data_IF_007081541320
#
_entry.id   IF_007081541320
#
_cell.length_a   1.000
_cell.length_b   1.000
_cell.length_c   1.000
_cell.angle_alpha   90.00
_cell.angle_beta   90.00
_cell.angle_gamma   90.00
#
_symmetry.space_group_name_H-M   'P 1'
#
loop_
_entity.id
_entity.type
_entity.pdbx_description
1 polymer ?
#
# COMPACT_ATOMS: atom_id res chain seq x y z
N UNK A 1 -5.17 -13.24 -28.00
CA UNK A 1 -4.54 -12.41 -28.45
C UNK A 1 -2.94 -11.84 -28.38
N UNK A 2 -2.47 -11.82 -29.85
CA UNK A 2 -1.18 -11.82 -29.28
C UNK A 2 -0.37 -10.42 -29.75
N UNK A 3 -0.05 -9.55 -29.31
CA UNK A 3 0.96 -8.52 -29.41
C UNK A 3 2.07 -8.74 -30.26
N UNK A 4 2.37 -8.73 -31.48
CA UNK A 4 3.70 -8.68 -31.74
C UNK A 4 4.77 -8.45 -31.20
N UNK A 5 6.36 -9.14 -30.28
CA UNK A 5 7.26 -9.05 -29.51
C UNK A 5 7.79 -7.27 -29.94
N UNK A 6 7.78 -6.82 -30.76
CA UNK A 6 8.78 -5.95 -30.95
C UNK A 6 7.61 -4.67 -30.42
N UNK A 7 6.55 -4.44 -31.04
CA UNK A 7 5.59 -3.21 -30.31
C UNK A 7 5.37 -3.83 -28.89
N UNK A 8 5.45 -4.78 -28.23
CA UNK A 8 5.73 -5.27 -26.35
C UNK A 8 6.64 -4.43 -25.64
N UNK A 9 7.99 -4.70 -26.56
CA UNK A 9 9.35 -3.93 -26.16
C UNK A 9 9.37 -2.37 -26.25
N UNK A 10 9.11 -2.22 -27.16
CA UNK A 10 9.01 -0.82 -27.57
C UNK A 10 7.99 -0.15 -26.36
N UNK A 11 6.85 -0.66 -26.66
CA UNK A 11 5.70 0.11 -25.34
C UNK A 11 6.33 0.30 -24.20
N UNK A 12 6.82 -0.67 -23.65
CA UNK A 12 8.03 -0.53 -22.14
C UNK A 12 9.02 0.06 -22.60
N UNK A 13 9.14 -0.06 -23.15
CA UNK A 13 10.90 1.43 -23.51
C UNK A 13 10.25 2.29 -23.55
N UNK A 14 9.50 2.72 -23.82
CA UNK A 14 8.48 4.40 -24.32
C UNK A 14 7.85 4.66 -22.90
N UNK A 15 7.09 3.47 -22.00
CA UNK A 15 6.68 3.77 -20.26
C UNK A 15 7.79 4.42 -19.92
N UNK A 16 8.98 4.08 -19.96
CA UNK A 16 9.83 3.97 -18.48
C UNK A 16 10.43 5.24 -19.11
N UNK A 17 10.30 5.97 -20.51
CA UNK A 17 10.77 7.51 -20.61
C UNK A 17 10.02 8.50 -20.56
N UNK A 18 8.61 8.51 -19.73
CA UNK A 18 7.72 9.31 -19.37
C UNK A 18 8.23 9.57 -18.30
N UNK A 19 8.47 10.59 -17.94
CA UNK A 19 8.54 11.53 -16.34
C UNK A 19 7.22 11.30 -15.69
N UNK A 20 7.45 10.27 -15.13
CA UNK A 20 6.02 10.06 -14.59
C UNK A 20 6.10 10.53 -12.35
N UNK A 21 5.22 11.20 -12.16
CA UNK A 21 5.49 11.96 -10.60
C UNK A 21 5.67 10.52 -9.99
N UNK A 22 5.22 9.52 -10.18
CA UNK A 22 5.39 8.03 -9.50
C UNK A 22 5.64 6.85 -10.18
N UNK A 23 6.67 6.13 -10.00
CA UNK A 23 7.44 4.98 -10.81
C UNK A 23 5.89 4.01 -11.28
N UNK A 24 5.69 3.91 -12.33
CA UNK A 24 4.48 3.14 -12.94
C UNK A 24 5.14 1.69 -12.96
N UNK A 25 4.60 1.06 -11.73
CA UNK A 25 4.74 -0.18 -11.79
C UNK A 25 4.11 -1.73 -12.99
N UNK A 26 5.36 -2.39 -13.53
CA UNK A 26 4.64 -2.82 -14.61
C UNK A 26 5.16 -4.44 -14.88
N UNK A 27 4.12 -4.94 -15.28
CA UNK A 27 4.19 -6.48 -14.91
C UNK A 27 3.67 -7.03 -16.28
N UNK A 28 4.27 -8.37 -16.87
CA UNK A 28 4.79 -9.08 -18.15
C UNK A 28 3.33 -9.60 -17.97
N UNK A 29 2.77 -10.27 -18.72
CA UNK A 29 2.03 -11.41 -18.54
C UNK A 29 1.94 -11.89 -20.17
N UNK A 30 2.48 -12.78 -20.34
CA UNK A 30 2.70 -13.46 -21.72
C UNK A 30 2.88 -14.98 -21.69
N UNK A 31 2.69 -15.35 -23.08
CA UNK A 31 2.97 -16.95 -23.40
C UNK A 31 4.15 -17.24 -23.84
N UNK A 32 5.65 -16.28 -24.06
CA UNK A 32 6.47 -16.57 -24.03
C UNK A 32 7.15 -17.09 -22.81
N UNK A 33 7.62 -17.88 -23.07
CA UNK A 33 8.22 -18.92 -21.86
C UNK A 33 9.99 -19.13 -21.87
N UNK A 34 10.37 -18.64 -22.74
CA UNK A 34 12.28 -18.81 -23.12
C UNK A 34 12.59 -17.86 -22.44
N UNK A 35 14.01 -18.33 -21.55
CA UNK A 35 14.37 -17.55 -20.71
C UNK A 35 15.02 -16.48 -21.29
N UNK A 36 15.47 -16.33 -22.33
CA UNK A 36 15.79 -15.12 -23.14
C UNK A 36 14.78 -14.07 -23.12
N UNK A 37 13.19 -14.49 -23.29
CA UNK A 37 12.19 -13.57 -23.47
C UNK A 37 12.26 -12.93 -22.23
N UNK A 38 12.17 -13.90 -21.14
CA UNK A 38 12.01 -13.85 -19.53
C UNK A 38 13.29 -12.24 -18.87
N UNK A 39 13.95 -12.70 -19.56
CA UNK A 39 15.29 -11.93 -19.06
C UNK A 39 15.45 -10.77 -19.86
N UNK A 40 14.92 -10.37 -20.95
CA UNK A 40 14.41 -9.35 -21.95
C UNK A 40 13.63 -8.55 -21.53
N UNK A 41 12.66 -8.97 -21.18
CA UNK A 41 11.41 -8.22 -20.14
C UNK A 41 11.98 -7.48 -19.10
N UNK A 42 12.71 -8.15 -18.55
CA UNK A 42 12.63 -7.63 -17.07
C UNK A 42 13.94 -6.33 -17.32
N UNK A 43 14.69 -6.67 -18.23
CA UNK A 43 15.96 -5.92 -18.51
C UNK A 43 15.37 -4.47 -19.23
N UNK A 44 14.17 -4.81 -19.53
CA UNK A 44 13.54 -3.18 -20.12
C UNK A 44 12.93 -2.76 -18.88
N UNK A 45 12.89 -3.53 -18.05
CA UNK A 45 12.32 -2.62 -17.20
C UNK A 45 11.23 -2.96 -16.66
N UNK A 46 10.67 -4.21 -16.57
CA UNK A 46 9.46 -4.41 -16.18
C UNK A 46 10.15 -5.16 -14.28
N UNK A 47 8.99 -5.50 -13.81
CA UNK A 47 9.20 -5.12 -12.33
C UNK A 47 8.82 -6.23 -12.18
N UNK A 48 8.17 -7.76 -12.74
CA UNK A 48 8.16 -9.29 -12.81
C UNK A 48 7.54 -9.00 -14.47
N UNK A 49 8.00 -10.91 -14.38
CA UNK A 49 7.19 -11.54 -15.44
C UNK A 49 6.57 -12.83 -15.09
N UNK A 50 5.41 -12.92 -15.48
CA UNK A 50 4.49 -13.73 -15.38
C UNK A 50 4.45 -14.76 -16.59
N UNK A 51 4.28 -15.88 -16.54
CA UNK A 51 4.40 -16.76 -17.97
C UNK A 51 3.01 -17.74 -17.77
N UNK A 52 2.08 -17.39 -18.99
CA UNK A 52 0.94 -18.42 -19.21
C UNK A 52 1.34 -19.69 -20.07
N UNK A 53 0.20 -20.81 -18.89
CA UNK A 53 -0.72 -20.28 -18.07
C UNK A 53 -0.41 -19.69 -16.59
N UNK A 54 -1.45 -19.07 -15.81
CA UNK A 54 -1.08 -18.49 -14.12
C UNK A 54 -2.27 -18.58 -13.44
N UNK A 55 -2.56 -18.86 -12.08
CA UNK A 55 -3.44 -18.79 -11.68
C UNK A 55 -3.68 -17.26 -11.25
N UNK A 56 -5.44 -17.03 -10.89
CA UNK A 56 -5.45 -15.88 -10.11
C UNK A 56 -4.83 -15.61 -8.95
N UNK A 57 -4.49 -16.54 -8.24
CA UNK A 57 -3.49 -16.46 -7.07
C UNK A 57 -2.16 -15.85 -7.39
N UNK A 58 -1.93 -16.85 -7.59
CA UNK A 58 0.13 -16.30 -8.60
C UNK A 58 0.16 -15.05 -8.95
N UNK A 59 -0.86 -14.34 -9.92
CA UNK A 59 -1.22 -12.96 -10.14
C UNK A 59 -1.65 -12.02 -9.49
N UNK A 60 -2.22 -12.29 -8.64
CA UNK A 60 -2.24 -11.36 -6.83
C UNK A 60 -1.16 -11.45 -5.94
N UNK A 61 -0.56 -12.37 -5.99
CA UNK A 61 0.56 -12.50 -4.91
C UNK A 61 1.85 -11.56 -5.23
N UNK A 62 1.66 -11.91 -6.70
CA UNK A 62 3.20 -11.19 -7.52
C UNK A 62 2.92 -9.23 -7.69
N UNK A 63 1.25 -9.09 -7.85
CA UNK A 63 0.91 -7.79 -8.14
C UNK A 63 1.30 -7.11 -6.14
N UNK A 64 0.94 -7.66 -5.46
CA UNK A 64 1.60 -7.14 -3.90
C UNK A 64 2.77 -7.24 -3.96
N UNK A 65 3.54 -8.55 -4.43
CA UNK A 65 5.38 -8.02 -4.33
C UNK A 65 5.69 -7.02 -5.08
N UNK A 66 5.52 -6.98 -5.95
CA UNK A 66 5.49 -5.65 -6.86
C UNK A 66 5.30 -4.09 -6.25
N UNK A 67 4.07 -4.60 -5.61
CA UNK A 67 3.94 -2.98 -4.40
C UNK A 67 4.85 -3.22 -3.51
N UNK A 68 4.79 -3.97 -2.82
CA UNK A 68 5.67 -4.18 -1.21
C UNK A 68 7.00 -3.98 -1.74
N UNK A 69 7.70 -3.98 -2.94
CA UNK A 69 9.22 -3.48 -3.27
C UNK A 69 8.94 -1.95 -3.55
N UNK A 70 8.20 -1.40 -3.73
CA UNK A 70 8.17 0.07 -3.91
C UNK A 70 8.14 0.40 -3.16
N UNK A 71 7.38 0.06 -2.00
CA UNK A 71 7.46 0.83 -0.22
C UNK A 71 9.30 0.84 0.06
N UNK A 72 9.89 0.15 -0.27
CA UNK A 72 11.45 -0.14 0.22
C UNK A 72 12.01 0.80 -0.71
N UNK A 73 11.67 1.74 -1.56
CA UNK A 73 12.82 2.61 -2.14
C UNK A 73 12.61 4.03 -2.02
N UNK A 74 11.52 4.06 -0.97
CA UNK A 74 11.51 5.00 -0.46
C UNK A 74 12.69 5.03 1.02
N UNK A 75 13.65 6.34 0.50
CA UNK A 75 14.51 6.07 1.76
C UNK A 75 14.33 6.21 3.09
N UNK A 76 13.48 6.04 3.73
CA UNK A 76 12.48 5.60 4.95
C UNK A 76 11.60 4.66 5.48
N UNK A 77 11.84 3.53 5.83
CA UNK A 77 11.01 2.48 5.76
C UNK A 77 10.21 2.81 7.46
N UNK A 78 10.68 4.08 7.55
CA UNK A 78 9.64 4.47 8.83
C UNK A 78 8.43 5.96 8.64
N UNK A 79 7.29 5.10 8.83
CA UNK A 79 6.26 6.53 8.50
C UNK A 79 6.29 7.26 9.98
N UNK A 80 6.64 8.25 9.96
CA UNK A 80 6.81 9.55 11.10
C UNK A 80 5.36 10.87 11.11
N UNK A 81 5.18 10.78 12.13
CA UNK A 81 4.10 12.16 12.36
C UNK A 81 4.37 12.43 13.84
N UNK A 82 5.09 12.95 14.51
CA UNK A 82 5.83 13.50 15.53
C UNK A 82 6.51 12.51 16.30
N UNK A 83 6.51 11.97 17.00
CA UNK A 83 6.78 11.14 17.47
C UNK A 83 6.49 9.57 17.64
N UNK A 84 5.26 9.55 16.72
CA UNK A 84 4.57 8.81 16.58
C UNK A 84 5.60 7.61 15.21
N UNK A 85 5.91 6.90 15.07
CA UNK A 85 6.57 5.58 14.36
C UNK A 85 6.74 4.20 14.01
N UNK A 86 5.54 4.30 12.63
CA UNK A 86 5.64 3.05 12.35
C UNK A 86 7.09 2.66 11.08
N UNK A 87 7.62 1.73 11.70
CA UNK A 87 8.58 1.19 11.35
C UNK A 87 8.03 -0.13 10.33
N UNK A 88 8.21 0.16 8.99
CA UNK A 88 7.52 -0.87 8.21
C UNK A 88 8.46 -1.79 7.66
N UNK A 89 9.90 -1.95 8.15
CA UNK A 89 10.68 -3.11 8.12
C UNK A 89 10.72 -3.83 8.85
N UNK A 90 10.28 -3.67 10.19
CA UNK A 90 10.17 -4.57 11.38
C UNK A 90 8.43 -4.95 11.83
N UNK A 91 7.56 -3.83 11.26
CA UNK A 91 6.62 -4.09 11.16
C UNK A 91 5.95 -3.41 13.26
N UNK A 92 7.20 -2.68 13.71
CA UNK A 92 6.89 -1.78 14.52
C UNK A 92 6.16 -0.46 15.07
N UNK A 93 5.35 -0.15 15.92
CA UNK A 93 4.96 0.93 16.37
C UNK A 93 5.60 1.99 17.37
N UNK A 94 5.91 2.28 17.64
CA UNK A 94 6.71 3.31 18.49
C UNK A 94 5.78 4.90 18.62
N UNK A 95 5.81 4.88 19.96
CA UNK A 95 4.93 6.87 20.43
C UNK A 95 6.03 6.93 21.86
N UNK A 96 6.54 8.37 21.05
CA UNK A 96 7.28 8.95 22.27
C UNK A 96 8.59 7.83 23.15
N UNK A 97 9.06 6.60 22.02
CA UNK A 97 10.05 5.81 22.04
C UNK A 97 9.44 4.48 22.78
N UNK A 98 8.28 4.58 23.43
CA UNK A 98 7.96 3.24 23.99
C UNK A 98 6.90 2.13 22.64
N UNK A 99 7.35 0.70 22.81
CA UNK A 99 6.62 -0.02 22.14
C UNK A 99 4.82 -0.02 21.86
N UNK A 100 4.38 0.62 20.85
CA UNK A 100 2.92 0.43 21.02
C UNK A 100 2.89 -1.32 20.41
N UNK A 101 1.89 -1.71 21.02
CA UNK A 101 1.47 -3.42 20.63
C UNK A 101 0.31 -3.37 19.81
N UNK A 102 0.31 -3.17 18.50
CA UNK A 102 -0.74 -3.35 17.26
C UNK A 102 -1.10 -4.66 17.06
N UNK A 103 -2.02 -5.62 16.43
CA UNK A 103 -2.86 -6.41 16.25
C UNK A 103 -2.38 -6.07 14.67
N UNK A 104 -2.48 -7.46 13.78
CA UNK A 104 -2.74 -7.05 12.50
C UNK A 104 -3.46 -6.47 11.66
N UNK A 105 -4.87 -5.90 11.87
CA UNK A 105 -5.53 -5.04 11.83
C UNK A 105 -5.32 -3.36 11.84
N UNK A 106 -5.30 -3.66 13.17
CA UNK A 106 -4.82 -2.02 13.40
C UNK A 106 -3.51 -1.64 13.00
N UNK A 107 -2.56 -2.55 13.09
CA UNK A 107 -1.46 -2.31 12.44
C UNK A 107 -1.65 -1.67 10.81
N UNK A 108 -2.27 -2.63 9.87
CA UNK A 108 -2.59 -2.10 8.40
C UNK A 108 -3.37 -0.95 8.50
N UNK A 109 -4.22 -0.70 9.47
CA UNK A 109 -5.17 0.40 9.39
C UNK A 109 -4.34 1.62 9.71
N UNK A 110 -3.39 1.36 11.09
CA UNK A 110 -2.85 2.94 11.06
C UNK A 110 -1.48 2.74 10.00
N UNK A 111 -0.91 2.37 9.62
CA UNK A 111 0.03 2.22 8.26
C UNK A 111 -0.90 3.32 6.91
N UNK A 112 -1.64 2.44 6.56
CA UNK A 112 -2.59 2.57 5.66
C UNK A 112 -2.76 4.45 5.61
N UNK A 113 -3.72 4.67 6.54
CA UNK A 113 -3.91 6.38 7.23
C UNK A 113 -2.26 6.67 7.49
N UNK A 114 -1.30 6.38 7.92
CA UNK A 114 -0.28 7.20 8.03
C UNK A 114 0.70 7.17 7.07
N UNK A 115 0.37 6.40 5.44
CA UNK A 115 0.70 7.00 4.50
C UNK A 115 0.06 7.70 3.72
N UNK A 116 -1.17 8.10 4.21
CA UNK A 116 -1.54 9.27 3.32
C UNK A 116 -2.62 9.93 4.23
N UNK A 117 -1.25 11.05 4.67
CA UNK A 117 -1.93 12.23 5.92
C UNK A 117 -2.29 13.41 5.29
N UNK A 118 -3.63 13.73 5.89
CA UNK A 118 -4.70 15.06 5.57
C UNK A 118 -5.37 14.45 4.81
N UNK A 119 -5.85 13.30 4.06
CA UNK A 119 -6.49 12.43 2.89
C UNK A 119 -7.68 11.83 3.73
N UNK A 120 -8.87 12.29 3.64
CA UNK A 120 -10.18 11.12 3.86
C UNK A 120 -10.53 10.40 3.12
N UNK A 121 -11.17 8.90 3.94
CA UNK A 121 -11.45 8.14 3.36
C UNK A 121 -12.58 7.77 3.67
N UNK A 122 -12.88 7.10 3.19
CA UNK A 122 -15.07 6.52 3.64
C UNK A 122 -14.86 5.23 4.22
N UNK A 123 -15.82 4.63 4.69
CA UNK A 123 -15.54 3.06 5.45
C UNK A 123 -15.50 1.92 4.09
N UNK A 124 -16.12 2.20 2.96
CA UNK A 124 -15.65 0.95 1.81
C UNK A 124 -14.21 1.25 1.48
N UNK A 125 -13.80 2.11 1.27
CA UNK A 125 -12.07 2.50 0.85
C UNK A 125 -11.40 1.78 2.08
N UNK A 126 -11.48 2.57 3.10
CA UNK A 126 -10.99 1.54 3.99
C UNK A 126 -11.42 0.16 4.49
N UNK A 127 -12.04 -0.60 4.05
CA UNK A 127 -12.66 -1.92 4.45
C UNK A 127 -11.64 -2.83 2.57
N UNK A 128 -11.57 -2.27 1.67
CA UNK A 128 -11.29 -2.69 0.73
C UNK A 128 -9.66 -2.40 0.93
N UNK A 129 -9.21 -1.61 1.39
CA UNK A 129 -7.46 -1.50 1.38
C UNK A 129 -7.08 -2.26 2.73
N UNK A 130 -7.93 -2.55 3.84
CA UNK A 130 -7.18 -2.82 4.73
C UNK A 130 -7.56 -4.68 5.02
N UNK A 131 -8.79 -4.67 4.69
CA UNK A 131 -9.05 -6.04 4.55
C UNK A 131 -8.91 -6.66 2.96
N UNK A 132 -9.13 -6.21 2.28
CA UNK A 132 -9.14 -6.92 1.11
C UNK A 132 -10.41 -6.85 1.05
N UNK A 133 -10.60 -8.08 -0.46
CA UNK A 133 -12.08 -7.90 -1.35
C UNK A 133 -12.74 -9.08 -0.19
N UNK A 134 -12.60 -9.52 0.95
CA UNK A 134 -13.31 -9.92 2.12
C UNK A 134 -14.65 -9.63 2.06
N UNK A 135 -15.61 -10.49 1.41
CA UNK A 135 -16.87 -9.99 1.05
C UNK A 135 -18.22 -10.35 2.25
N UNK A 136 -17.37 -11.31 3.95
CA UNK A 136 -17.49 -11.01 4.76
C UNK A 136 -17.99 -10.00 5.50
N UNK A 137 -16.90 -9.41 5.47
CA UNK A 137 -16.45 -8.12 6.45
C UNK A 137 -17.45 -6.98 6.02
N UNK A 138 -18.01 -6.69 7.28
CA UNK A 138 -18.84 -5.41 6.91
C UNK A 138 -18.30 -3.80 7.50
N UNK A 139 -18.39 -2.73 7.23
CA UNK A 139 -18.36 -1.61 7.38
C UNK A 139 -18.27 -1.28 8.71
N UNK A 140 -19.03 -1.97 9.40
CA UNK A 140 -19.09 -1.45 11.07
C UNK A 140 -17.77 -2.45 11.37
N UNK A 141 -16.84 -2.82 10.90
CA UNK A 141 -15.89 -3.65 11.27
C UNK A 141 -14.96 -2.44 11.53
N UNK A 142 -14.67 -1.67 10.14
CA UNK A 142 -14.14 -0.26 10.47
C UNK A 142 -13.93 0.40 11.56
N UNK A 143 -15.50 0.69 12.18
CA UNK A 143 -15.44 1.91 12.90
C UNK A 143 -15.27 1.31 14.17
N UNK A 144 -14.83 -0.29 14.51
CA UNK A 144 -14.60 -1.14 15.47
C UNK A 144 -12.64 -1.09 15.44
N UNK A 145 -12.31 -1.14 14.46
CA UNK A 145 -11.14 -0.90 14.24
C UNK A 145 -10.25 0.20 14.83
N UNK A 146 -11.20 1.47 14.46
CA UNK A 146 -10.74 2.85 14.64
C UNK A 146 -10.81 3.14 15.95
N UNK A 147 -12.21 2.54 16.52
CA UNK A 147 -11.99 3.03 18.11
C UNK A 147 -11.00 1.91 19.02
N UNK A 148 -10.68 0.77 18.28
CA UNK A 148 -9.76 0.05 19.46
C UNK A 148 -8.53 0.78 18.99
N UNK A 149 -7.91 1.14 17.48
CA UNK A 149 -6.81 1.61 17.48
C UNK A 149 -6.71 3.09 18.56
N UNK A 150 -7.62 3.92 18.20
CA UNK A 150 -7.83 5.21 19.06
C UNK A 150 -7.38 4.99 20.96
N UNK A 151 -7.69 3.60 20.74
CA UNK A 151 -7.94 3.31 22.49
C UNK A 151 -6.23 2.56 22.98
N UNK A 152 -6.08 1.92 21.90
CA UNK A 152 -4.37 1.85 21.68
C UNK A 152 -3.63 3.00 21.94
N UNK A 153 -3.86 4.38 21.22
CA UNK A 153 -3.14 5.35 21.00
C UNK A 153 -3.74 6.35 21.97
N UNK A 154 -4.53 6.14 22.99
CA UNK A 154 -4.61 6.82 23.82
C UNK A 154 -3.71 7.10 24.95
N UNK A 155 -3.09 5.93 25.15
CA UNK A 155 -1.81 6.10 26.22
C UNK A 155 -0.52 6.40 25.98
N UNK A 156 -0.58 6.73 24.80
CA UNK A 156 0.31 8.02 23.86
C UNK A 156 0.29 8.92 23.75
N UNK A 157 -0.87 9.24 23.85
CA UNK A 157 -1.55 10.82 23.57
C UNK A 157 -1.67 11.20 21.76
N UNK A 158 -2.22 9.93 21.40
CA UNK A 158 -1.99 10.23 20.14
C UNK A 158 -3.77 10.03 19.51
N UNK A 159 -4.63 9.38 20.28
CA UNK A 159 -5.59 9.26 19.77
C UNK A 159 -6.64 10.09 18.38
N UNK A 160 -6.23 10.92 18.89
CA UNK A 160 -6.80 12.32 18.26
C UNK A 160 -6.05 12.59 16.64
N UNK A 161 -5.14 11.92 16.47
CA UNK A 161 -4.21 11.87 15.66
C UNK A 161 -5.48 11.08 13.88
N UNK A 162 -6.04 9.86 14.68
CA UNK A 162 -7.15 9.48 13.93
C UNK A 162 -8.63 10.23 13.60
N UNK A 163 -8.81 11.03 13.01
CA UNK A 163 -10.40 11.88 13.14
C UNK A 163 -11.24 11.68 12.19
N UNK A 164 -12.43 11.76 12.90
CA UNK A 164 -13.49 11.41 12.56
C UNK A 164 -13.87 12.60 11.34
N UNK A 165 -14.31 12.74 10.36
CA UNK A 165 -14.79 14.11 9.44
C UNK A 165 -16.59 13.24 8.67
N UNK A 166 -17.24 13.82 9.70
CA UNK A 166 -18.65 13.72 10.04
C UNK A 166 -18.88 13.48 8.70
N UNK A 167 -19.70 12.47 8.08
CA UNK A 167 -20.67 12.22 6.77
C UNK A 167 -19.54 11.73 5.66
N UNK A 168 -18.29 11.47 6.17
CA UNK A 168 -17.59 11.09 4.68
C UNK A 168 -16.65 9.75 5.27
N UNK A 169 -16.18 9.92 6.26
CA UNK A 169 -15.02 8.51 7.02
C UNK A 169 -14.02 8.91 7.89
N UNK A 170 -12.83 8.44 7.79
CA UNK A 170 -11.44 8.47 8.58
C UNK A 170 -10.63 9.34 8.25
N UNK A 171 -9.25 10.13 8.29
CA UNK A 171 -8.23 10.49 8.26
C UNK A 171 -7.03 10.60 9.33
N UNK A 172 -5.93 10.59 9.03
CA UNK A 172 -4.80 10.61 9.91
C UNK A 172 -4.32 12.18 9.71
N UNK A 173 -4.02 12.83 10.51
CA UNK A 173 -4.06 13.93 10.82
C UNK A 173 -3.27 14.59 12.12
N UNK A 174 -1.98 15.33 12.14
CA UNK A 174 -1.61 15.96 13.66
C UNK A 174 -2.23 17.01 13.89
N UNK A 175 -2.68 16.64 14.93
CA UNK A 175 -3.47 18.11 15.98
C UNK A 175 -2.33 19.38 15.43
N UNK A 176 -3.23 20.52 14.54
CA UNK A 176 -2.27 21.30 14.72
C UNK A 176 -2.52 21.82 12.61
N UNK A 177 -2.59 20.75 12.58
CA UNK A 177 -2.43 20.85 10.52
C UNK A 177 -4.09 20.92 10.21
N UNK A 178 -4.71 21.82 10.46
CA UNK A 178 -6.22 21.98 9.37
C UNK A 178 -5.84 22.39 8.37
N UNK A 179 -5.35 21.65 7.21
CA UNK A 179 -6.12 21.33 5.75
C UNK A 179 -7.09 22.41 5.80
N UNK A 180 -6.91 23.68 5.43
CA UNK A 180 -8.20 24.67 4.65
C UNK A 180 -8.52 24.44 3.72
#
# INVERSE_FOLDING_TARGET
>A
WNMPGPAALELIAGLRRVPAPQAVRLIILSALADEQDVVSGLNLGADDYIVKPFSLREVVARVFAVLRSHSRDHQNPALRCDELVLDTATNRVTARGRLVNLRGVEYRLLEFLMSHPGRTFNRSQLLVQVWGDDREVDERTVDVNVQRLRKILADPGYETYIQTVRGLGYRFSSPGQNVT
#
